data_IF_442605956975
#
_entry.id   IF_442605956975
#
_cell.length_a   1.000
_cell.length_b   1.000
_cell.length_c   1.000
_cell.angle_alpha   90.00
_cell.angle_beta   90.00
_cell.angle_gamma   90.00
#
_symmetry.space_group_name_H-M   'P 1'
#
loop_
_entity.id
_entity.type
_entity.pdbx_description
1 polymer ?
#
# COMPACT_ATOMS: atom_id res chain seq x y z
N UNK A 1 -14.66 -1.34 -18.27
CA UNK A 1 -15.36 -3.34 -18.47
C UNK A 1 -17.07 -2.97 -18.65
N UNK A 2 -17.46 -4.04 -19.39
CA UNK A 2 -18.80 -4.08 -19.68
C UNK A 2 -18.91 -5.44 -19.69
N UNK A 3 -20.48 -5.94 -19.77
CA UNK A 3 -21.13 -6.96 -20.01
C UNK A 3 -21.57 -6.87 -21.76
N UNK A 4 -21.20 -8.15 -22.73
CA UNK A 4 -21.82 -8.28 -23.85
C UNK A 4 -23.74 -8.55 -23.74
N UNK A 5 -24.29 -8.51 -24.38
CA UNK A 5 -25.67 -8.89 -24.40
C UNK A 5 -26.17 -10.32 -23.93
N UNK A 6 -24.96 -11.80 -24.47
CA UNK A 6 -25.12 -13.03 -24.00
C UNK A 6 -24.11 -13.44 -23.26
N UNK A 7 -23.72 -12.56 -22.64
CA UNK A 7 -22.64 -12.74 -21.47
C UNK A 7 -23.36 -13.55 -20.16
N UNK A 8 -22.61 -14.43 -19.48
CA UNK A 8 -23.26 -14.43 -18.27
C UNK A 8 -23.31 -13.77 -17.14
N UNK A 9 -24.64 -13.71 -16.26
CA UNK A 9 -24.29 -13.12 -14.97
C UNK A 9 -23.21 -12.84 -14.41
N UNK A 10 -23.00 -12.04 -13.26
CA UNK A 10 -22.34 -11.94 -12.40
C UNK A 10 -20.89 -11.12 -12.95
N UNK A 11 -19.86 -11.54 -12.11
CA UNK A 11 -18.60 -11.30 -12.79
C UNK A 11 -17.60 -11.94 -13.37
N UNK A 12 -18.39 -13.24 -13.97
CA UNK A 12 -17.99 -14.32 -14.97
C UNK A 12 -18.31 -13.75 -16.38
N UNK A 13 -19.02 -12.88 -16.89
CA UNK A 13 -19.40 -12.71 -17.71
C UNK A 13 -19.22 -11.03 -18.17
N UNK A 14 -17.87 -10.70 -17.53
CA UNK A 14 -17.44 -8.85 -17.72
C UNK A 14 -16.34 -8.89 -18.75
N UNK A 15 -16.39 -8.33 -19.84
CA UNK A 15 -15.34 -8.31 -20.95
C UNK A 15 -14.73 -6.62 -20.39
N UNK A 16 -13.31 -6.56 -20.85
CA UNK A 16 -12.95 -5.46 -20.83
C UNK A 16 -12.45 -4.54 -22.22
N UNK A 17 -12.87 -3.06 -22.31
CA UNK A 17 -13.21 -2.39 -23.40
C UNK A 17 -11.94 -1.27 -23.51
N UNK A 18 -10.96 -0.97 -24.81
CA UNK A 18 -10.53 0.27 -24.91
C UNK A 18 -11.46 1.13 -25.47
N UNK A 19 -12.31 2.37 -24.94
CA UNK A 19 -12.81 3.00 -25.78
C UNK A 19 -12.49 4.89 -25.59
N UNK A 20 -12.02 4.70 -26.81
CA UNK A 20 -11.25 6.17 -27.37
C UNK A 20 -12.70 7.15 -27.13
N UNK A 21 -11.54 8.32 -26.53
CA UNK A 21 -13.21 10.05 -26.84
C UNK A 21 -12.86 10.24 -28.24
N UNK A 22 -12.07 9.91 -29.00
CA UNK A 22 -12.61 9.98 -30.56
C UNK A 22 -12.23 8.97 -31.41
N UNK A 23 -13.03 8.51 -32.49
CA UNK A 23 -12.73 7.28 -33.41
C UNK A 23 -11.64 7.68 -33.62
N UNK A 24 -10.59 6.57 -34.17
CA UNK A 24 -9.53 6.25 -34.39
C UNK A 24 -9.80 6.20 -36.13
N UNK A 25 -9.48 6.96 -36.65
CA UNK A 25 -9.95 6.32 -38.51
C UNK A 25 -8.77 5.45 -38.76
N UNK A 26 -8.86 5.01 -40.26
CA UNK A 26 -8.07 3.82 -40.56
C UNK A 26 -6.32 4.36 -40.83
N UNK A 27 -6.37 5.59 -41.12
CA UNK A 27 -4.69 6.07 -41.37
C UNK A 27 -4.03 6.27 -39.84
N UNK A 28 -4.94 6.16 -38.63
CA UNK A 28 -4.22 6.38 -37.33
C UNK A 28 -4.75 8.18 -36.63
N UNK A 29 -5.75 8.80 -37.54
CA UNK A 29 -5.69 10.04 -37.70
C UNK A 29 -6.97 10.23 -36.26
N UNK A 30 -7.08 10.97 -35.97
CA UNK A 30 -8.10 11.56 -35.03
C UNK A 30 -9.44 11.72 -35.77
N UNK A 31 -10.49 10.29 -35.57
CA UNK A 31 -11.94 10.98 -35.82
C UNK A 31 -12.81 11.74 -35.52
N UNK A 32 -14.55 11.25 -35.71
CA UNK A 32 -15.22 11.76 -34.98
C UNK A 32 -15.71 11.91 -33.14
N UNK A 33 -15.93 12.26 -32.96
CA UNK A 33 -16.33 12.28 -31.41
C UNK A 33 -16.52 11.27 -30.87
N UNK A 34 -16.55 10.13 -29.76
CA UNK A 34 -17.24 8.94 -29.57
C UNK A 34 -18.46 9.22 -28.88
N UNK A 35 -19.03 8.26 -28.80
CA UNK A 35 -20.23 8.43 -28.33
C UNK A 35 -19.55 8.69 -26.17
N UNK A 36 -18.97 9.01 -25.78
CA UNK A 36 -18.48 9.42 -24.45
C UNK A 36 -18.96 10.71 -24.36
N UNK A 37 -19.66 10.85 -22.79
CA UNK A 37 -19.39 12.34 -22.37
C UNK A 37 -19.53 12.24 -20.31
N UNK A 38 -19.22 13.26 -20.10
CA UNK A 38 -18.59 13.56 -18.96
C UNK A 38 -20.00 13.54 -17.93
N UNK A 39 -20.96 12.89 -17.30
CA UNK A 39 -22.18 13.05 -16.36
C UNK A 39 -21.91 13.99 -15.27
N UNK A 40 -21.05 13.56 -14.48
CA UNK A 40 -21.27 14.89 -13.39
C UNK A 40 -19.72 14.38 -12.92
N UNK A 41 -19.29 15.36 -12.27
CA UNK A 41 -17.78 14.97 -11.52
C UNK A 41 -18.08 15.44 -10.07
N UNK A 42 -17.28 14.23 -9.06
CA UNK A 42 -17.21 14.57 -7.46
C UNK A 42 -16.88 15.24 -6.62
N UNK A 43 -17.55 15.79 -5.82
CA UNK A 43 -16.69 16.54 -4.78
C UNK A 43 -16.25 16.05 -3.81
N UNK A 44 -15.04 15.51 -3.74
CA UNK A 44 -13.75 15.02 -2.74
C UNK A 44 -13.24 15.60 -1.78
N UNK A 45 -13.52 15.01 -0.84
CA UNK A 45 -12.83 15.23 0.38
C UNK A 45 -11.17 15.74 0.40
N UNK A 46 -10.40 15.01 -0.75
CA UNK A 46 -8.98 15.16 -1.00
C UNK A 46 -8.63 14.90 -2.24
N UNK A 47 -7.61 14.93 -3.02
CA UNK A 47 -7.11 15.01 -4.68
C UNK A 47 -7.93 15.61 -5.61
N UNK A 48 -8.20 16.59 -4.86
CA UNK A 48 -9.06 17.57 -5.99
C UNK A 48 -8.58 17.75 -7.27
N UNK A 49 -7.44 18.00 -7.43
CA UNK A 49 -6.95 18.05 -8.74
C UNK A 49 -6.80 16.56 -9.84
N UNK A 50 -7.23 15.47 -8.92
CA UNK A 50 -7.73 14.29 -9.98
C UNK A 50 -9.09 14.23 -9.97
N UNK A 51 -9.81 14.39 -11.08
CA UNK A 51 -11.04 14.63 -11.59
C UNK A 51 -11.85 12.81 -11.05
N UNK A 52 -12.62 12.39 -10.10
CA UNK A 52 -13.47 11.50 -10.16
C UNK A 52 -15.07 11.60 -11.04
N UNK A 53 -14.93 10.94 -12.13
CA UNK A 53 -16.41 11.64 -13.17
C UNK A 53 -17.67 10.03 -13.14
N UNK A 54 -18.36 10.61 -13.57
CA UNK A 54 -19.41 9.80 -13.76
C UNK A 54 -19.29 9.50 -15.27
N UNK A 55 -19.17 8.60 -16.00
CA UNK A 55 -18.85 8.50 -17.78
C UNK A 55 -20.35 8.01 -18.17
N UNK A 56 -20.67 8.42 -18.92
CA UNK A 56 -22.07 8.26 -19.80
C UNK A 56 -21.19 7.77 -21.03
N UNK A 57 -21.96 6.48 -21.80
CA UNK A 57 -21.97 5.49 -22.81
C UNK A 57 -23.01 5.41 -23.66
N UNK A 58 -23.09 6.31 -24.83
CA UNK A 58 -23.95 6.31 -25.57
C UNK A 58 -23.78 6.03 -26.94
N UNK A 59 -23.92 4.65 -27.28
CA UNK A 59 -23.87 4.25 -29.11
C UNK A 59 -22.17 4.10 -28.90
N UNK A 60 -21.65 4.51 -27.92
CA UNK A 60 -19.84 4.50 -27.99
C UNK A 60 -19.40 2.97 -28.28
N UNK A 61 -18.47 3.45 -29.83
CA UNK A 61 -17.38 2.47 -30.31
C UNK A 61 -16.34 2.33 -29.50
N UNK A 62 -16.61 0.95 -28.94
CA UNK A 62 -15.40 0.37 -27.89
C UNK A 62 -14.54 -0.92 -28.29
N UNK A 63 -13.46 -1.12 -28.26
CA UNK A 63 -12.56 -2.53 -28.88
C UNK A 63 -11.95 -3.02 -27.72
N UNK A 64 -12.81 -4.47 -27.75
CA UNK A 64 -12.67 -5.51 -26.74
C UNK A 64 -10.71 -5.83 -26.63
N UNK A 65 -10.76 -5.62 -25.25
CA UNK A 65 -9.27 -6.33 -24.43
C UNK A 65 -9.39 -7.79 -24.78
N UNK A 66 -8.29 -8.65 -25.19
CA UNK A 66 -8.35 -10.10 -24.39
C UNK A 66 -9.75 -11.02 -24.67
N UNK A 67 -9.83 -12.34 -24.15
CA UNK A 67 -11.21 -12.99 -24.39
C UNK A 67 -12.13 -12.05 -23.72
N UNK A 68 -13.45 -12.39 -24.74
CA UNK A 68 -14.46 -12.56 -23.88
C UNK A 68 -15.11 -12.79 -22.88
N UNK A 69 -15.74 -12.11 -21.75
CA UNK A 69 -15.68 -12.38 -20.59
C UNK A 69 -14.84 -13.05 -19.45
N UNK A 70 -13.65 -12.72 -19.87
CA UNK A 70 -12.43 -12.71 -19.48
C UNK A 70 -12.02 -11.33 -18.75
N UNK A 71 -12.65 -10.15 -18.77
CA UNK A 71 -12.29 -8.62 -18.81
C UNK A 71 -11.35 -8.07 -17.41
N UNK A 72 -11.71 -9.19 -16.14
CA UNK A 72 -11.65 -9.15 -14.91
C UNK A 72 -10.14 -9.58 -15.10
N UNK A 73 -9.73 -11.00 -15.44
CA UNK A 73 -8.42 -11.11 -15.32
C UNK A 73 -7.64 -10.82 -16.06
N UNK A 74 -7.83 -10.01 -17.16
CA UNK A 74 -7.34 -9.09 -17.89
C UNK A 74 -6.58 -7.72 -17.35
N UNK A 75 -7.29 -7.12 -16.57
CA UNK A 75 -7.97 -5.97 -15.87
C UNK A 75 -6.83 -6.34 -14.76
N UNK A 76 -6.83 -7.86 -13.80
CA UNK A 76 -5.68 -7.83 -12.80
C UNK A 76 -4.68 -7.39 -13.11
N UNK A 77 -4.00 -7.80 -14.35
CA UNK A 77 -2.51 -7.13 -14.71
C UNK A 77 -2.10 -6.11 -14.73
N UNK A 78 -3.39 -5.14 -14.64
CA UNK A 78 -2.92 -3.75 -14.50
C UNK A 78 -3.12 -3.82 -12.77
N UNK A 79 -3.93 -3.90 -12.10
CA UNK A 79 -4.42 -3.78 -11.02
C UNK A 79 -3.40 -4.23 -10.16
N UNK A 80 -2.52 -5.13 -10.04
CA UNK A 80 -1.51 -5.65 -9.37
C UNK A 80 -0.57 -4.83 -9.26
N UNK A 81 -0.25 -4.06 -10.24
CA UNK A 81 0.19 -3.35 -10.37
C UNK A 81 0.18 -1.59 -9.37
N UNK A 82 -0.81 -1.59 -9.87
CA UNK A 82 -1.89 -0.08 -9.22
C UNK A 82 -1.68 0.03 -7.74
N UNK A 83 -2.14 -1.54 -7.19
CA UNK A 83 -2.08 -1.79 -5.70
C UNK A 83 -0.55 -1.22 -4.94
N UNK A 84 0.33 -2.05 -6.09
CA UNK A 84 1.93 -1.14 -5.26
C UNK A 84 1.75 0.07 -5.50
N UNK A 85 1.93 0.76 -6.44
CA UNK A 85 1.93 2.71 -6.65
C UNK A 85 0.83 3.05 -5.64
N UNK A 86 -0.42 2.36 -5.01
CA UNK A 86 -1.47 3.44 -4.07
C UNK A 86 -0.22 3.34 -2.59
N UNK A 87 0.61 1.45 -2.66
CA UNK A 87 1.31 1.76 -1.07
C UNK A 87 2.59 2.60 -1.41
N UNK A 88 2.97 2.74 -2.48
CA UNK A 88 4.19 3.59 -3.18
C UNK A 88 3.54 5.79 -2.96
N UNK A 89 2.52 5.33 -3.21
CA UNK A 89 1.94 6.76 -2.64
C UNK A 89 1.29 7.16 -1.29
N UNK A 90 1.24 6.45 -0.42
CA UNK A 90 1.23 6.20 1.14
C UNK A 90 2.35 6.74 1.33
N UNK A 91 3.76 5.85 1.68
CA UNK A 91 4.84 6.02 1.65
C UNK A 91 5.12 7.81 1.44
N UNK A 92 5.30 7.99 -0.25
CA UNK A 92 5.40 9.83 -0.56
C UNK A 92 4.97 11.04 0.16
N UNK A 93 3.55 10.51 0.74
CA UNK A 93 2.52 11.07 1.66
C UNK A 93 3.06 11.38 2.79
N UNK A 94 3.56 10.28 3.86
CA UNK A 94 4.24 9.93 4.88
C UNK A 94 5.65 10.87 4.76
N UNK A 95 6.14 10.60 3.68
CA UNK A 95 8.27 10.96 3.51
C UNK A 95 7.59 12.39 3.75
N UNK A 96 6.69 13.24 2.82
CA UNK A 96 6.63 14.81 3.25
C UNK A 96 5.87 15.27 4.69
N UNK A 97 5.01 14.90 5.01
CA UNK A 97 4.65 14.65 6.03
C UNK A 97 5.43 15.02 7.69
N UNK A 98 6.93 13.78 7.55
CA UNK A 98 7.53 14.02 8.27
C UNK A 98 8.64 15.14 7.86
N UNK A 99 9.08 15.61 6.50
CA UNK A 99 9.95 16.31 6.32
C UNK A 99 9.82 17.71 6.82
N UNK A 100 7.64 18.13 6.72
CA UNK A 100 7.42 19.34 6.68
C UNK A 100 7.45 19.76 8.77
N UNK A 101 7.05 18.42 9.08
CA UNK A 101 7.21 18.54 10.61
C UNK A 101 8.59 18.08 11.22
N UNK A 102 9.54 18.18 10.58
CA UNK A 102 10.70 18.13 11.36
C UNK A 102 11.51 19.24 10.97
N UNK A 103 11.25 19.81 10.13
CA UNK A 103 11.16 21.15 9.77
C UNK A 103 11.01 22.63 10.83
N UNK A 104 9.58 21.98 10.54
CA UNK A 104 8.49 23.03 11.86
C UNK A 104 8.95 22.48 13.59
N UNK A 105 9.38 21.69 13.73
CA UNK A 105 9.86 21.12 15.19
C UNK A 105 11.21 21.66 15.25
N UNK A 106 12.62 21.96 14.59
CA UNK A 106 13.56 22.92 14.75
C UNK A 106 13.20 24.20 14.57
N UNK A 107 12.10 24.26 14.40
CA UNK A 107 12.08 26.32 14.06
C UNK A 107 10.79 26.52 15.24
N UNK A 108 9.80 25.76 15.71
CA UNK A 108 8.65 26.41 16.35
C UNK A 108 9.56 26.48 17.86
N UNK A 109 8.75 27.28 18.86
CA UNK A 109 9.24 27.03 19.68
C UNK A 109 8.11 26.87 21.00
N UNK A 110 8.20 26.30 22.14
CA UNK A 110 6.86 26.35 22.90
C UNK A 110 7.28 25.49 24.10
N UNK A 111 6.87 26.40 25.47
CA UNK A 111 6.95 25.84 26.43
C UNK A 111 8.70 25.38 27.32
N UNK A 112 8.70 24.79 28.03
CA UNK A 112 10.27 24.47 28.55
C UNK A 112 10.24 22.74 29.02
N UNK A 113 11.53 22.25 28.26
CA UNK A 113 11.75 20.47 28.17
C UNK A 113 12.34 20.71 30.02
N UNK A 114 12.14 19.36 30.73
CA UNK A 114 12.39 19.50 31.89
C UNK A 114 14.07 19.61 32.10
N UNK A 115 15.04 19.59 31.03
CA UNK A 115 16.32 19.51 30.96
C UNK A 115 16.40 21.07 30.19
N UNK A 116 15.61 21.74 29.82
CA UNK A 116 15.74 23.16 29.71
C UNK A 116 17.06 23.82 29.37
N UNK A 117 18.12 24.34 28.80
CA UNK A 117 19.09 25.31 28.98
C UNK A 117 18.74 26.98 28.56
N UNK A 118 17.40 26.97 28.51
CA UNK A 118 16.86 28.23 27.71
C UNK A 118 16.99 28.93 29.31
N UNK A 119 17.84 30.26 29.77
CA UNK A 119 17.49 31.23 30.82
C UNK A 119 16.04 31.78 30.34
N UNK A 120 15.71 32.10 28.99
CA UNK A 120 15.20 33.14 29.11
C UNK A 120 14.15 32.80 27.45
N UNK A 121 12.97 31.99 27.93
CA UNK A 121 12.17 32.25 26.84
C UNK A 121 12.07 30.29 26.84
N UNK A 122 11.42 29.70 25.58
CA UNK A 122 10.46 28.81 25.27
C UNK A 122 11.83 27.63 24.72
N UNK A 123 11.84 26.50 24.86
CA UNK A 123 12.49 25.41 24.22
C UNK A 123 11.93 25.34 22.52
N UNK A 124 12.92 24.82 21.39
CA UNK A 124 12.61 24.60 20.44
C UNK A 124 11.69 23.34 20.55
N UNK A 125 10.09 22.80 19.76
CA UNK A 125 9.32 21.65 20.18
C UNK A 125 10.14 20.33 19.98
N UNK A 126 11.57 20.55 19.29
CA UNK A 126 12.12 18.89 18.67
C UNK A 126 13.10 18.88 20.07
N UNK A 127 13.53 19.50 21.20
CA UNK A 127 13.72 19.30 21.97
C UNK A 127 12.80 18.73 23.23
N UNK A 128 11.61 18.84 22.98
CA UNK A 128 10.49 17.80 23.89
C UNK A 128 10.60 15.98 23.24
N UNK A 129 10.56 15.11 24.49
CA UNK A 129 10.62 13.99 24.43
C UNK A 129 9.35 13.28 23.75
N UNK A 130 8.24 13.82 23.84
CA UNK A 130 7.41 12.91 22.63
C UNK A 130 7.19 13.09 21.21
N UNK A 131 7.81 14.95 20.86
CA UNK A 131 8.30 15.26 19.94
C UNK A 131 9.12 14.55 19.35
N UNK A 132 10.06 14.23 20.00
CA UNK A 132 11.23 13.50 19.04
C UNK A 132 10.51 12.20 18.75
N UNK A 133 10.26 11.94 20.40
CA UNK A 133 9.52 9.52 19.51
C UNK A 133 8.96 9.86 18.82
N UNK A 134 7.98 10.96 18.42
CA UNK A 134 6.88 10.64 16.89
C UNK A 134 7.50 11.00 15.79
N UNK A 135 8.32 12.09 15.59
CA UNK A 135 9.77 11.94 14.69
C UNK A 135 10.70 10.44 14.24
N UNK A 136 11.04 10.50 15.29
CA UNK A 136 11.81 9.21 15.41
C UNK A 136 10.52 7.80 15.23
N UNK A 137 9.60 7.66 15.46
CA UNK A 137 8.48 6.84 14.97
C UNK A 137 8.20 6.86 13.23
N UNK A 138 7.59 8.28 12.71
CA UNK A 138 7.56 8.60 11.63
C UNK A 138 8.97 8.07 10.78
N UNK A 139 10.10 8.32 11.08
CA UNK A 139 11.32 8.65 10.26
C UNK A 139 11.41 5.93 10.31
N UNK A 140 11.48 5.94 11.20
CA UNK A 140 11.62 4.18 11.22
C UNK A 140 10.66 3.69 10.37
N UNK A 141 9.12 4.68 9.89
CA UNK A 141 8.54 3.35 9.27
C UNK A 141 8.91 3.89 7.97
N UNK A 142 9.24 4.76 7.84
CA UNK A 142 9.34 5.63 6.33
C UNK A 142 10.56 4.98 5.65
N UNK A 143 12.04 4.73 6.59
CA UNK A 143 12.67 4.14 5.79
C UNK A 143 12.56 2.41 5.95
N UNK A 144 11.90 2.07 6.09
CA UNK A 144 11.14 0.86 6.62
C UNK A 144 10.82 0.39 5.78
N UNK A 145 9.45 0.69 5.40
CA UNK A 145 9.01 1.07 3.66
C UNK A 145 9.32 1.50 2.74
N UNK A 146 10.70 2.43 2.81
CA UNK A 146 11.28 2.62 1.54
C UNK A 146 12.29 1.37 1.30
N UNK A 147 12.67 1.05 2.19
CA UNK A 147 13.57 -0.54 2.00
C UNK A 147 12.75 -1.47 1.38
N UNK A 148 12.03 -2.04 1.85
CA UNK A 148 10.65 -2.91 1.56
C UNK A 148 9.77 -2.93 0.31
N UNK A 149 10.28 -1.47 -0.19
CA UNK A 149 9.65 -0.93 -1.82
C UNK A 149 10.60 -0.99 -2.84
N UNK A 150 12.13 -0.55 -2.54
CA UNK A 150 13.01 -1.20 -3.61
C UNK A 150 13.04 -2.68 -3.51
N UNK A 151 13.02 -3.47 -2.01
CA UNK A 151 13.13 -4.91 -2.30
C UNK A 151 12.17 -5.79 -3.12
N UNK A 152 10.68 -5.00 -3.13
CA UNK A 152 9.89 -5.61 -3.97
C UNK A 152 9.59 -5.03 -5.38
N UNK A 153 10.36 -4.07 -5.19
CA UNK A 153 10.35 -3.85 -7.14
C UNK A 153 11.54 -4.45 -8.22
N UNK A 154 12.59 -4.59 -7.16
CA UNK A 154 13.54 -5.58 -7.44
C UNK A 154 12.84 -7.37 -8.34
N UNK A 155 12.06 -7.65 -6.83
CA UNK A 155 11.45 -8.62 -7.09
C UNK A 155 10.46 -8.97 -8.33
N UNK A 156 9.71 -7.82 -8.49
CA UNK A 156 9.12 -7.17 -9.96
C UNK A 156 9.66 -7.38 -10.93
N UNK A 157 10.93 -6.67 -11.07
CA UNK A 157 11.86 -7.03 -12.37
C UNK A 157 11.98 -7.89 -12.15
N UNK A 158 13.06 -8.77 -11.48
CA UNK A 158 13.44 -10.37 -11.25
C UNK A 158 12.03 -11.03 -12.29
N UNK A 159 11.01 -11.18 -11.16
CA UNK A 159 9.70 -12.14 -12.14
C UNK A 159 9.57 -11.61 -13.50
N UNK A 160 10.35 -10.51 -14.34
CA UNK A 160 9.39 -10.20 -15.60
C UNK A 160 10.31 -10.54 -16.61
N UNK A 161 12.02 -10.60 -15.92
CA UNK A 161 13.43 -10.56 -17.10
C UNK A 161 14.30 -11.24 -16.76
N UNK A 162 14.35 -12.14 -15.92
CA UNK A 162 15.04 -13.16 -15.52
C UNK A 162 15.15 -14.08 -15.87
N UNK A 163 16.61 -14.96 -16.35
CA UNK A 163 16.54 -15.96 -17.55
C UNK A 163 16.32 -17.25 -16.62
N UNK A 164 16.17 -17.64 -15.84
CA UNK A 164 15.98 -18.80 -15.22
C UNK A 164 14.28 -18.85 -14.85
N UNK A 165 14.00 -19.72 -15.09
CA UNK A 165 12.14 -19.46 -14.87
C UNK A 165 11.98 -19.91 -13.31
N UNK A 166 12.71 -20.71 -12.74
CA UNK A 166 12.24 -21.31 -11.35
C UNK A 166 12.59 -19.57 -9.98
N UNK A 167 13.67 -19.13 -10.95
CA UNK A 167 14.15 -17.62 -10.17
C UNK A 167 12.88 -16.44 -10.54
N UNK A 168 12.68 -16.78 -11.71
CA UNK A 168 11.26 -15.90 -11.90
C UNK A 168 9.95 -16.28 -11.69
N UNK A 169 9.87 -17.38 -11.39
CA UNK A 169 8.13 -17.63 -10.92
C UNK A 169 8.19 -17.37 -8.93
N UNK A 170 9.79 -17.53 -8.41
CA UNK A 170 9.77 -17.00 -6.84
C UNK A 170 10.11 -15.83 -6.61
N UNK A 171 10.34 -14.90 -7.49
CA UNK A 171 10.23 -13.46 -7.61
C UNK A 171 8.87 -13.29 -7.71
N UNK A 172 7.59 -13.77 -8.79
CA UNK A 172 6.30 -13.91 -8.98
C UNK A 172 5.46 -14.29 -7.74
N UNK A 173 5.91 -15.02 -7.18
CA UNK A 173 5.49 -15.63 -5.75
C UNK A 173 5.33 -14.32 -4.85
N UNK A 174 6.84 -14.16 -4.53
CA UNK A 174 7.04 -12.88 -3.66
C UNK A 174 6.33 -11.60 -3.95
N UNK A 175 6.15 -10.76 -5.52
CA UNK A 175 5.52 -10.07 -5.63
C UNK A 175 3.86 -10.38 -5.47
N UNK A 176 3.32 -11.48 -5.54
CA UNK A 176 2.28 -11.87 -5.63
C UNK A 176 1.77 -11.38 -3.59
N UNK A 177 2.73 -12.43 -3.28
CA UNK A 177 2.54 -12.45 -1.36
C UNK A 177 2.41 -10.62 -0.82
N UNK A 178 3.29 -10.12 -1.48
CA UNK A 178 3.74 -8.99 -0.65
C UNK A 178 2.82 -7.44 -1.11
N UNK A 179 1.69 -7.32 -2.29
CA UNK A 179 1.38 -6.33 -2.96
C UNK A 179 0.26 -5.90 -2.00
N UNK A 180 -0.74 -7.09 -1.35
CA UNK A 180 -1.86 -7.04 -0.66
C UNK A 180 -1.08 -6.66 0.66
N UNK A 181 0.13 -6.47 1.43
CA UNK A 181 1.01 -6.27 2.56
C UNK A 181 1.35 -4.36 2.15
N UNK A 182 1.63 -4.76 1.50
CA UNK A 182 2.65 -2.87 0.89
C UNK A 182 1.10 -1.97 0.33
N UNK A 183 0.50 -2.47 -0.04
CA UNK A 183 -0.92 -1.47 -0.47
C UNK A 183 -1.47 -1.18 0.96
N UNK A 184 -1.56 -2.20 1.54
CA UNK A 184 -2.57 -2.09 2.90
C UNK A 184 -1.97 -1.45 4.43
N UNK A 185 -0.22 -1.67 4.49
CA UNK A 185 0.30 -1.92 5.35
C UNK A 185 0.65 0.16 5.43
N UNK A 186 1.08 0.24 4.16
CA UNK A 186 1.91 1.63 4.02
C UNK A 186 0.66 2.65 3.75
N UNK A 187 -0.68 2.28 3.17
CA UNK A 187 -1.60 3.50 3.51
C UNK A 187 -2.30 3.50 4.84
N UNK A 188 -2.14 2.54 5.70
CA UNK A 188 -2.79 2.64 6.81
C UNK A 188 -1.72 3.53 7.45
N UNK A 189 -0.07 3.41 7.88
CA UNK A 189 0.43 3.88 8.33
C UNK A 189 0.79 5.31 7.87
N UNK A 190 0.94 6.00 6.40
CA UNK A 190 0.51 7.16 6.17
C UNK A 190 -0.55 7.69 6.81
N UNK A 191 -1.56 7.03 7.02
CA UNK A 191 -3.31 8.13 8.13
C UNK A 191 -2.83 8.09 9.21
N UNK A 192 -1.65 7.29 9.87
CA UNK A 192 -1.00 7.23 11.25
C UNK A 192 0.40 8.97 11.20
N UNK A 193 1.05 8.68 10.33
CA UNK A 193 1.98 9.54 9.92
C UNK A 193 1.48 11.21 9.42
N UNK A 194 0.25 11.17 8.84
CA UNK A 194 -0.30 12.52 8.36
C UNK A 194 -0.93 12.85 9.45
N UNK A 195 -1.98 11.99 10.47
CA UNK A 195 -2.23 12.58 11.70
C UNK A 195 -1.20 13.32 12.80
N UNK A 196 -0.13 12.31 13.10
CA UNK A 196 1.13 12.44 14.05
C UNK A 196 1.95 14.11 12.87
N UNK A 197 1.78 14.27 11.79
CA UNK A 197 2.41 15.31 11.36
C UNK A 197 1.35 16.98 11.89
N UNK A 198 0.15 16.52 11.79
CA UNK A 198 -0.74 17.31 12.26
C UNK A 198 -0.42 17.94 13.41
N UNK A 199 -0.12 16.81 14.21
CA UNK A 199 0.00 16.90 15.89
C UNK A 199 0.69 17.58 16.34
N UNK A 200 2.39 17.50 15.55
CA UNK A 200 3.13 18.34 15.85
C UNK A 200 3.47 19.64 14.99
N UNK A 201 2.74 19.92 14.67
CA UNK A 201 1.92 21.33 13.89
C UNK A 201 0.95 22.20 14.85
N UNK A 202 0.12 21.48 15.70
CA UNK A 202 -0.61 21.68 16.75
C UNK A 202 -1.85 22.55 15.98
N UNK A 203 -1.98 23.78 16.52
CA UNK A 203 -3.39 24.64 15.97
C UNK A 203 -3.48 25.06 14.66
N UNK A 204 -1.84 25.15 14.11
CA UNK A 204 -1.21 25.25 12.99
C UNK A 204 -1.26 24.16 11.38
N UNK A 205 -1.45 22.75 12.26
CA UNK A 205 -1.50 21.35 11.84
C UNK A 205 -2.59 21.38 10.88
N UNK A 206 -3.68 22.12 11.48
CA UNK A 206 -5.45 22.14 11.44
C UNK A 206 -5.64 23.24 10.68
N UNK A 207 -4.88 24.84 9.92
CA UNK A 207 -5.06 25.28 9.16
C UNK A 207 -4.73 24.70 7.65
N UNK A 208 -5.55 25.37 6.88
CA UNK A 208 -4.74 25.24 5.71
C UNK A 208 -3.95 26.08 4.72
N UNK A 209 -3.42 27.03 5.85
CA UNK A 209 -1.97 27.65 5.54
C UNK A 209 -0.80 27.00 5.80
N UNK A 210 -0.86 26.23 6.31
CA UNK A 210 -0.13 25.01 6.05
C UNK A 210 0.53 23.41 5.51
N UNK A 211 -0.91 23.60 5.09
CA UNK A 211 -0.61 22.50 4.03
C UNK A 211 -0.89 21.16 4.68
N UNK A 212 -0.64 20.93 5.42
CA UNK A 212 -0.51 19.62 6.61
C UNK A 212 -1.78 19.08 6.42
N UNK A 213 -2.89 19.51 6.78
CA UNK A 213 -4.42 18.94 6.64
C UNK A 213 -4.53 18.60 5.65
N UNK A 214 -3.97 18.97 4.37
CA UNK A 214 -4.27 18.29 3.31
C UNK A 214 -3.52 17.56 2.80
N UNK A 215 -2.24 16.34 3.22
CA UNK A 215 -1.71 15.42 3.47
C UNK A 215 -3.06 14.43 4.22
N UNK A 216 -2.99 14.93 4.93
CA UNK A 216 -4.18 13.89 5.78
C UNK A 216 -5.45 13.45 4.97
N UNK A 217 -6.01 14.40 4.56
CA UNK A 217 -7.34 14.43 3.38
C UNK A 217 -7.27 13.24 2.05
N UNK A 218 -5.81 13.85 1.60
CA UNK A 218 -5.13 13.09 0.31
C UNK A 218 -4.51 11.83 0.63
N UNK A 219 -4.89 11.02 1.33
CA UNK A 219 -4.12 10.07 1.86
C UNK A 219 -5.13 9.48 2.22
N UNK A 220 -6.73 9.90 2.75
CA UNK A 220 -7.49 9.39 3.41
C UNK A 220 -8.53 8.35 1.74
N UNK A 221 -7.97 8.56 0.61
CA UNK A 221 -8.92 7.39 -0.14
C UNK A 221 -8.05 6.02 -0.41
N UNK A 222 -6.62 6.26 -0.10
CA UNK A 222 -5.23 5.19 -0.32
C UNK A 222 -5.97 3.81 0.56
N UNK A 223 -6.47 4.04 1.63
CA UNK A 223 -6.59 2.88 1.94
C UNK A 223 -8.30 2.32 1.65
N UNK A 224 -8.62 3.09 0.48
CA UNK A 224 -10.39 2.80 -0.21
C UNK A 224 -10.50 1.90 -1.24
N UNK A 225 -9.61 3.15 -2.27
CA UNK A 225 -9.14 2.65 -3.46
C UNK A 225 -8.70 1.31 -3.65
N UNK A 226 -8.46 0.86 -5.53
CA UNK A 226 -7.84 -0.26 -5.58
C UNK A 226 -7.72 -1.39 -4.91
N UNK A 227 -8.80 -1.67 -4.17
CA UNK A 227 -9.66 -2.34 -3.39
C UNK A 227 -9.33 -2.09 -1.82
N UNK A 228 -10.17 -1.70 -0.73
CA UNK A 228 -9.92 -1.71 0.48
C UNK A 228 -9.38 -2.41 0.92
N UNK A 229 -8.84 -1.92 2.34
CA UNK A 229 -7.70 -3.05 3.03
C UNK A 229 -8.10 -3.71 3.54
N UNK A 230 -9.55 -3.95 4.10
CA UNK A 230 -9.70 -5.37 3.98
C UNK A 230 -10.13 -6.42 3.17
N UNK A 231 -9.90 -6.14 1.99
CA UNK A 231 -10.11 -6.43 0.39
C UNK A 231 -8.78 -7.25 0.60
N UNK A 232 -7.84 -6.81 0.63
CA UNK A 232 -5.82 -6.80 0.18
C UNK A 232 -5.92 -8.08 1.57
N UNK A 233 -6.21 -8.02 2.88
CA UNK A 233 -6.10 -8.89 3.93
C UNK A 233 -7.16 -10.01 3.00
N UNK A 234 -8.27 -10.13 2.98
CA UNK A 234 -9.01 -10.77 2.11
C UNK A 234 -8.60 -11.94 1.30
N UNK A 235 -7.67 -11.02 -0.10
CA UNK A 235 -7.15 -11.63 -0.62
C UNK A 235 -5.90 -12.39 -0.40
N UNK A 236 -5.19 -11.95 0.69
CA UNK A 236 -3.98 -12.56 1.64
C UNK A 236 -4.62 -13.43 1.60
N UNK A 237 -5.62 -13.77 3.12
CA UNK A 237 -5.47 -15.21 3.69
C UNK A 237 -6.32 -15.97 3.04
N UNK A 238 -7.03 -15.92 1.91
CA UNK A 238 -7.96 -16.75 1.43
C UNK A 238 -7.50 -17.12 0.33
N UNK A 239 -6.73 -16.56 -0.45
CA UNK A 239 -6.16 -16.70 -2.17
C UNK A 239 -4.70 -16.87 -1.99
N UNK A 240 -3.77 -15.54 -1.39
CA UNK A 240 -2.14 -16.36 -1.43
C UNK A 240 -1.74 -17.46 -0.24
N UNK A 241 -2.12 -17.11 0.66
CA UNK A 241 -1.53 -18.05 1.90
C UNK A 241 -2.25 -19.78 1.52
N UNK A 242 -3.48 -19.83 0.93
CA UNK A 242 -3.87 -21.34 0.65
C UNK A 242 -3.48 -21.63 -0.81
N UNK A 243 -3.15 -20.96 -1.51
CA UNK A 243 -2.58 -21.54 -2.82
C UNK A 243 -1.82 -22.80 -3.40
N UNK A 244 -2.55 -23.79 -4.11
CA UNK A 244 -1.69 -25.10 -3.95
C UNK A 244 -0.81 -25.23 -4.36
N UNK A 245 -0.25 -24.18 -4.96
CA UNK A 245 1.11 -24.36 -5.66
C UNK A 245 2.30 -23.82 -5.07
N UNK A 246 2.11 -23.89 -3.90
CA UNK A 246 3.78 -24.05 -2.71
C UNK A 246 3.33 -23.37 -1.16
N UNK A 247 4.18 -23.35 -0.85
CA UNK A 247 3.97 -22.78 0.27
C UNK A 247 5.28 -21.13 0.37
N UNK A 248 4.81 -20.52 -0.31
CA UNK A 248 5.26 -19.25 -0.43
C UNK A 248 5.68 -18.46 0.93
N UNK A 249 4.70 -18.33 1.59
CA UNK A 249 4.69 -17.58 3.35
C UNK A 249 5.69 -18.13 3.78
N UNK A 250 5.86 -19.80 3.86
CA UNK A 250 6.91 -20.71 4.53
C UNK A 250 8.07 -20.30 4.35
N UNK A 251 8.50 -20.14 2.97
CA UNK A 251 9.22 -19.74 2.11
C UNK A 251 10.43 -18.45 2.59
N UNK A 252 9.29 -17.68 2.43
CA UNK A 252 9.51 -16.05 2.96
C UNK A 252 9.83 -16.06 4.42
N UNK A 253 9.65 -16.65 5.45
CA UNK A 253 9.66 -16.37 7.01
C UNK A 253 10.97 -17.10 6.76
N UNK A 254 11.21 -18.29 6.17
CA UNK A 254 12.62 -19.30 6.35
C UNK A 254 13.62 -18.26 5.59
N UNK A 255 13.65 -17.31 4.41
CA UNK A 255 14.48 -16.38 3.90
C UNK A 255 14.58 -15.49 5.12
N UNK A 256 14.08 -15.11 5.92
CA UNK A 256 14.29 -13.52 7.25
C UNK A 256 14.82 -14.75 8.04
N UNK A 257 14.28 -15.94 8.62
CA UNK A 257 15.15 -16.78 10.07
C UNK A 257 16.57 -16.59 9.93
N UNK A 258 16.65 -17.24 8.20
CA UNK A 258 18.35 -17.02 7.62
C UNK A 258 18.95 -16.30 7.82
N UNK A 259 18.45 -15.33 7.46
CA UNK A 259 19.03 -13.79 7.16
C UNK A 259 19.38 -13.17 8.70
N UNK A 260 18.61 -14.20 9.83
CA UNK A 260 18.53 -12.97 11.04
C UNK A 260 19.70 -13.87 12.06
N UNK A 261 19.75 -15.16 11.37
CA UNK A 261 20.76 -16.21 12.20
C UNK A 261 22.63 -15.58 11.59
N UNK A 262 22.51 -15.48 10.27
CA UNK A 262 23.76 -14.74 9.91
C UNK A 262 24.35 -14.09 10.65
N UNK A 263 23.52 -12.88 10.96
CA UNK A 263 23.78 -11.79 11.93
C UNK A 263 24.57 -11.17 13.21
N UNK A 264 25.58 -10.62 13.47
CA UNK A 264 26.35 -10.16 14.18
C UNK A 264 26.65 -9.10 15.32
N UNK A 265 27.03 -9.30 16.42
CA UNK A 265 26.92 -7.88 16.77
C UNK A 265 25.72 -7.10 17.33
N UNK A 266 25.75 -5.48 17.42
CA UNK A 266 24.43 -5.01 17.68
C UNK A 266 22.86 -5.02 17.04
N UNK A 267 23.34 -5.92 15.66
CA UNK A 267 22.05 -6.26 15.25
C UNK A 267 21.78 -7.45 15.53
N UNK A 268 22.10 -8.44 16.39
CA UNK A 268 21.92 -9.98 17.24
C UNK A 268 20.88 -9.78 17.57
N UNK A 269 20.49 -8.35 18.95
CA UNK A 269 19.49 -8.18 19.49
C UNK A 269 18.31 -8.00 18.96
N UNK A 270 18.59 -7.16 17.90
CA UNK A 270 17.34 -7.06 17.41
C UNK A 270 16.53 -7.94 16.18
N UNK A 271 17.64 -8.80 16.00
CA UNK A 271 17.13 -9.99 15.28
C UNK A 271 16.80 -11.60 16.60
N UNK A 272 17.13 -10.86 17.51
CA UNK A 272 16.02 -12.09 18.44
C UNK A 272 14.87 -11.81 18.70
N UNK A 273 14.02 -10.52 18.86
CA UNK A 273 12.89 -9.99 18.86
C UNK A 273 12.37 -10.58 17.48
N UNK A 274 12.71 -10.41 16.21
CA UNK A 274 12.34 -10.35 14.99
C UNK A 274 12.12 -12.08 15.31
N UNK A 275 13.08 -13.22 15.46
CA UNK A 275 12.49 -14.37 15.21
C UNK A 275 11.54 -14.39 16.55
N UNK A 276 11.07 -13.84 17.82
CA UNK A 276 10.29 -14.38 18.13
C UNK A 276 8.61 -14.00 17.40
N UNK A 277 9.14 -12.74 16.85
CA UNK A 277 7.83 -12.43 16.16
C UNK A 277 7.29 -13.29 14.80
N UNK A 278 8.49 -13.87 14.24
CA UNK A 278 8.08 -14.81 13.37
C UNK A 278 8.19 -16.01 13.46
N UNK A 279 7.90 -17.02 14.55
CA UNK A 279 7.88 -17.98 15.43
C UNK A 279 6.21 -17.40 15.80
N UNK A 280 5.82 -16.51 16.23
CA UNK A 280 4.50 -16.17 16.20
C UNK A 280 3.26 -15.64 14.88
N UNK A 281 3.85 -15.16 13.70
CA UNK A 281 3.68 -15.28 12.52
C UNK A 281 3.58 -16.32 11.93
N UNK A 282 4.56 -17.61 11.93
CA UNK A 282 4.18 -19.12 11.69
C UNK A 282 2.96 -19.87 11.87
N UNK A 283 2.93 -19.64 13.80
CA UNK A 283 1.65 -19.98 14.10
C UNK A 283 0.14 -19.31 14.07
N UNK A 284 0.14 -18.18 13.09
CA UNK A 284 -0.55 -17.66 12.74
C UNK A 284 -1.11 -18.15 11.30
N UNK A 285 -0.28 -17.84 11.05
CA UNK A 285 -0.32 -18.72 9.48
C UNK A 285 -1.12 -19.87 9.63
N UNK A 286 -1.01 -21.18 10.63
CA UNK A 286 -1.09 -22.29 10.50
C UNK A 286 -2.19 -21.93 11.11
N UNK A 287 -2.78 -21.70 11.67
CA UNK A 287 -4.13 -21.43 12.20
C UNK A 287 -4.97 -20.85 11.35
N UNK A 288 -4.67 -20.04 9.99
CA UNK A 288 -5.56 -19.60 9.29
C UNK A 288 -5.28 -20.56 8.08
N UNK A 289 -4.60 -21.56 8.20
CA UNK A 289 -4.72 -22.23 7.14
C UNK A 289 -5.34 -24.00 7.37
N UNK A 290 -5.43 -23.95 8.77
CA UNK A 290 -6.86 -24.88 9.27
C UNK A 290 -7.83 -24.26 9.20
N UNK A 291 -8.19 -23.40 9.68
CA UNK A 291 -9.69 -22.35 9.35
C UNK A 291 -9.97 -22.47 8.83
N UNK A 292 -9.10 -21.86 7.31
CA UNK A 292 -9.89 -21.33 6.01
C UNK A 292 -10.82 -21.65 5.58
N UNK A 293 -11.26 -22.80 5.55
CA UNK A 293 -12.27 -24.34 4.71
C UNK A 293 -13.52 -23.95 6.36
N UNK A 294 -13.77 -24.19 7.76
CA UNK A 294 -13.93 -24.36 8.11
C UNK A 294 -15.23 -23.18 8.63
N UNK A 295 -13.80 -22.42 8.63
CA UNK A 295 -14.33 -21.36 9.63
C UNK A 295 -14.41 -20.04 8.99
N UNK A 296 -14.69 -19.74 8.11
CA UNK A 296 -14.46 -18.31 7.07
C UNK A 296 -14.83 -17.05 7.95
N UNK A 297 -15.63 -16.97 8.82
CA UNK A 297 -16.22 -15.78 9.19
C UNK A 297 -15.01 -15.29 10.45
N UNK A 298 -14.37 -16.27 11.28
CA UNK A 298 -13.11 -15.88 12.05
C UNK A 298 -11.26 -16.29 11.56
N UNK A 299 -12.01 -16.18 10.35
CA UNK A 299 -10.27 -16.16 9.32
C UNK A 299 -10.28 -14.73 8.89
N UNK A 300 -11.64 -14.19 8.09
CA UNK A 300 -12.37 -12.75 7.77
C UNK A 300 -11.87 -11.79 9.32
N UNK A 301 -12.03 -12.29 10.20
CA UNK A 301 -11.93 -11.19 11.21
C UNK A 301 -10.65 -10.95 11.81
N UNK A 302 -9.85 -12.49 11.51
CA UNK A 302 -8.28 -12.07 11.91
C UNK A 302 -7.30 -11.17 10.58
N UNK A 303 -8.04 -11.52 9.52
CA UNK A 303 -7.42 -11.05 8.68
C UNK A 303 -6.25 -9.92 8.26
N UNK A 304 -7.26 -8.75 8.58
CA UNK A 304 -6.66 -7.71 8.85
C UNK A 304 -5.18 -7.57 9.92
N UNK A 305 -5.87 -8.34 11.11
CA UNK A 305 -4.68 -7.96 12.31
C UNK A 305 -3.48 -9.04 11.69
N UNK A 306 -3.44 -10.25 10.91
CA UNK A 306 -2.36 -11.35 9.88
C UNK A 306 -1.85 -10.21 9.25
N UNK A 307 -2.43 -9.68 8.10
CA UNK A 307 -1.61 -8.44 7.32
C UNK A 307 -1.31 -7.71 7.94
N UNK A 308 -1.37 -6.96 8.78
CA UNK A 308 -0.42 -5.65 9.61
C UNK A 308 0.73 -6.82 10.44
N UNK A 309 0.72 -7.82 11.18
CA UNK A 309 1.68 -8.97 11.57
C UNK A 309 2.57 -8.98 10.68
N UNK A 310 2.21 -9.65 9.45
CA UNK A 310 2.95 -10.11 8.35
C UNK A 310 3.98 -8.55 7.52
N UNK A 311 3.27 -7.51 7.65
CA UNK A 311 3.63 -6.25 7.31
C UNK A 311 5.03 -5.52 8.12
N UNK A 312 4.38 -5.84 9.58
CA UNK A 312 5.13 -5.21 10.45
C UNK A 312 6.81 -6.25 10.59
N UNK A 313 6.29 -7.45 10.34
CA UNK A 313 7.77 -8.43 10.73
C UNK A 313 8.54 -7.77 9.19
N UNK A 314 7.92 -8.03 7.90
CA UNK A 314 8.49 -7.68 6.99
C UNK A 314 9.45 -6.16 6.97
N UNK A 315 8.66 -4.80 7.72
CA UNK A 315 9.17 -3.72 8.04
C UNK A 315 10.48 -4.17 8.67
N UNK A 316 10.48 -4.73 9.57
CA UNK A 316 11.56 -5.06 10.76
C UNK A 316 12.96 -5.94 10.03
N UNK A 317 12.46 -6.53 8.76
CA UNK A 317 13.31 -7.42 8.55
C UNK A 317 13.93 -6.33 7.10
N UNK A 318 13.40 -5.48 6.92
CA UNK A 318 14.50 -4.17 5.93
C UNK A 318 15.13 -3.31 6.89
N UNK A 319 15.41 -3.31 7.93
CA UNK A 319 16.56 -3.00 8.62
C UNK A 319 17.14 -3.70 8.92
N UNK A 320 17.47 -5.08 8.79
CA UNK A 320 18.73 -6.07 9.06
C UNK A 320 18.83 -6.33 7.51
N UNK A 321 18.52 -5.74 6.49
CA UNK A 321 19.44 -5.98 5.30
C UNK A 321 20.32 -4.81 5.15
#
# INVERSE_FOLDING_TARGET
>A
IARATDSPKGTKGISLFLVPKFVVNEDGGIGPRNGISTGSIESKMGIKGSATCVLNFDEATGYMIGEKDRGLKEMFTMMNLERIVVGIQGLGISEIAYQNSLSYAKERKQGKTNNSKSTNGADFIIEHADIRKSLLNMKSIIEGERALCFWLSQQTEVSLYHSDEKIKQEASDYVSLMTPVVKSLFTDLAMEITSDAMQIHGGYGFTKDQGIEQLYRDNRITPIYEGTNSVQAADLVFRKLTNKNGDIIGKFLEMIKSECDDKNGKVKTFTKDLNYYLDILSKFTDWIKEKHTDDKDDVSAAANDYLKTLGFVSLAYSWIK
#
